data_IF_142167221288
#
_entry.id   IF_142167221288
#
_cell.length_a   1.000
_cell.length_b   1.000
_cell.length_c   1.000
_cell.angle_alpha   90.00
_cell.angle_beta   90.00
_cell.angle_gamma   90.00
#
_symmetry.space_group_name_H-M   'P 1'
#
loop_
_entity.id
_entity.type
_entity.pdbx_description
1 polymer ?
#
# COMPACT_ATOMS: atom_id res chain seq x y z
N UNK A 1 -32.75 -1.96 2.82
CA UNK A 1 -31.19 -1.51 3.15
C UNK A 1 -31.38 -1.13 4.68
N UNK A 2 -31.93 -0.04 4.80
CA UNK A 2 -31.95 0.24 6.46
C UNK A 2 -32.27 -0.54 7.74
N UNK A 3 -33.27 -1.29 7.46
CA UNK A 3 -33.45 -2.36 8.33
C UNK A 3 -32.79 -3.66 8.31
N UNK A 4 -32.19 -4.14 6.90
CA UNK A 4 -31.09 -5.31 7.65
C UNK A 4 -29.83 -4.49 8.18
N UNK A 5 -29.65 -2.88 7.84
CA UNK A 5 -28.06 -2.30 8.51
C UNK A 5 -28.65 -2.73 10.09
N UNK A 6 -30.06 -1.81 10.19
CA UNK A 6 -30.26 -1.71 11.71
C UNK A 6 -30.29 -3.35 12.60
N UNK A 7 -30.73 -3.95 12.11
CA UNK A 7 -30.85 -5.51 12.53
C UNK A 7 -29.44 -6.30 12.63
N UNK A 8 -28.75 -5.89 11.51
CA UNK A 8 -27.16 -7.02 11.30
C UNK A 8 -25.55 -5.99 11.80
N UNK A 9 -26.12 -4.95 12.61
CA UNK A 9 -25.07 -3.49 12.92
C UNK A 9 -23.87 -4.33 13.59
N UNK A 10 -24.46 -5.17 14.55
CA UNK A 10 -23.43 -5.66 15.29
C UNK A 10 -22.27 -6.57 14.59
N UNK A 11 -22.56 -7.75 13.45
CA UNK A 11 -22.24 -8.30 12.65
C UNK A 11 -21.26 -7.33 11.68
N UNK A 12 -22.41 -6.55 11.13
CA UNK A 12 -21.22 -5.60 9.97
C UNK A 12 -20.20 -4.95 10.58
N UNK A 13 -20.28 -4.44 12.01
CA UNK A 13 -19.18 -4.03 12.62
C UNK A 13 -17.91 -4.73 12.78
N UNK A 14 -18.81 -6.11 13.68
CA UNK A 14 -17.36 -6.99 14.14
C UNK A 14 -16.67 -7.25 12.36
N UNK A 15 -17.25 -7.74 11.06
CA UNK A 15 -16.91 -8.20 10.08
C UNK A 15 -15.68 -6.75 9.32
N UNK A 16 -16.45 -5.67 9.81
CA UNK A 16 -15.67 -4.48 9.12
C UNK A 16 -14.30 -4.26 10.28
N UNK A 17 -14.26 -4.46 11.38
CA UNK A 17 -13.15 -4.60 12.26
C UNK A 17 -12.25 -5.64 11.86
N UNK A 18 -12.44 -7.00 11.62
CA UNK A 18 -11.85 -7.86 11.10
C UNK A 18 -11.19 -7.72 9.69
N UNK A 19 -11.66 -7.13 9.07
CA UNK A 19 -10.97 -7.12 7.46
C UNK A 19 -10.18 -5.45 7.78
N UNK A 20 -10.61 -4.72 8.61
CA UNK A 20 -9.61 -3.22 8.66
C UNK A 20 -8.34 -4.03 9.60
N UNK A 21 -8.42 -4.64 10.64
CA UNK A 21 -6.84 -5.54 11.02
C UNK A 21 -6.30 -6.56 10.26
N UNK A 22 -6.96 -7.37 9.49
CA UNK A 22 -6.09 -8.13 8.59
C UNK A 22 -5.36 -7.37 7.39
N UNK A 23 -6.19 -6.47 6.81
CA UNK A 23 -5.32 -5.52 6.19
C UNK A 23 -4.24 -4.42 6.73
N UNK A 24 -4.61 -3.90 7.80
CA UNK A 24 -3.48 -3.30 8.16
C UNK A 24 -2.29 -3.92 8.40
N UNK A 25 -2.50 -5.16 9.32
CA UNK A 25 -1.31 -6.39 9.47
C UNK A 25 -0.31 -6.35 8.06
N UNK A 26 -1.31 -6.95 6.95
CA UNK A 26 -0.63 -7.25 5.96
C UNK A 26 0.09 -5.84 5.24
N UNK A 27 -0.64 -4.74 5.18
CA UNK A 27 0.01 -3.33 4.49
C UNK A 27 1.27 -2.87 5.83
N UNK A 28 1.35 -3.23 7.19
CA UNK A 28 2.60 -3.05 8.14
C UNK A 28 3.62 -3.78 7.69
N UNK A 29 3.19 -5.09 6.67
CA UNK A 29 4.08 -6.32 7.00
C UNK A 29 4.96 -5.80 5.47
N UNK A 30 4.11 -5.71 4.95
CA UNK A 30 4.10 -5.24 3.16
C UNK A 30 5.28 -3.99 3.44
N UNK A 31 5.40 -3.22 3.78
CA UNK A 31 5.96 -1.87 4.25
C UNK A 31 6.71 -1.80 4.12
N UNK A 32 7.28 -3.12 5.89
CA UNK A 32 8.41 -3.09 6.15
C UNK A 32 9.33 -3.79 4.89
N UNK A 33 8.76 -4.71 4.66
CA UNK A 33 9.50 -5.99 3.81
C UNK A 33 9.83 -4.92 2.48
N UNK A 34 8.85 -4.31 2.22
CA UNK A 34 9.12 -3.88 0.68
C UNK A 34 9.96 -2.76 0.97
N UNK A 35 9.79 -1.46 1.74
CA UNK A 35 11.05 -0.29 1.78
C UNK A 35 12.21 -1.33 1.59
N UNK A 36 12.40 -2.17 2.95
CA UNK A 36 13.97 -2.77 3.18
C UNK A 36 14.59 -3.66 1.37
N UNK A 37 13.77 -4.15 0.92
CA UNK A 37 14.03 -4.91 -0.46
C UNK A 37 14.24 -3.93 -1.57
N UNK A 38 13.52 -2.59 -1.50
CA UNK A 38 13.72 -1.66 -2.28
C UNK A 38 14.64 -0.70 -2.09
N UNK A 39 14.89 -0.72 -0.58
CA UNK A 39 16.77 0.19 -0.03
C UNK A 39 17.73 -0.48 -0.89
N UNK A 40 17.54 -1.94 -0.64
CA UNK A 40 18.79 -2.82 -0.73
C UNK A 40 19.07 -3.02 -2.19
N UNK A 41 17.48 -3.16 -3.16
CA UNK A 41 17.81 -3.03 -4.58
C UNK A 41 18.51 -2.18 -4.89
N UNK A 42 17.85 -0.91 -4.41
CA UNK A 42 18.67 0.31 -5.35
C UNK A 42 19.99 0.51 -4.79
N UNK A 43 21.07 -0.15 -3.72
CA UNK A 43 22.42 -0.09 -3.12
C UNK A 43 22.48 -1.72 -4.30
N UNK A 44 22.48 -2.49 -4.17
CA UNK A 44 22.99 -3.62 -4.62
C UNK A 44 22.54 -4.06 -6.09
N UNK A 45 23.03 -3.44 -7.45
CA UNK A 45 22.51 -3.68 -8.75
C UNK A 45 22.47 -4.79 -9.34
N UNK A 46 22.97 -5.46 -8.55
CA UNK A 46 22.86 -7.28 -9.04
C UNK A 46 21.75 -8.02 -8.83
N UNK A 47 21.10 -7.41 -7.49
CA UNK A 47 19.83 -7.47 -7.14
C UNK A 47 18.90 -6.99 -7.06
N UNK A 48 18.85 -5.78 -8.00
CA UNK A 48 17.72 -5.61 -8.50
C UNK A 48 16.75 -6.02 -9.19
N UNK A 49 17.12 -6.69 -10.64
CA UNK A 49 16.53 -7.70 -11.65
C UNK A 49 16.20 -8.49 -10.89
N UNK A 50 16.85 -9.52 -10.32
CA UNK A 50 15.99 -10.81 -10.12
C UNK A 50 14.89 -10.55 -8.68
N UNK A 51 15.06 -9.30 -7.70
CA UNK A 51 14.19 -9.17 -7.04
C UNK A 51 12.69 -8.50 -7.43
N UNK A 52 13.22 -7.83 -8.18
CA UNK A 52 11.80 -7.03 -8.94
C UNK A 52 10.96 -8.12 -9.94
N UNK A 53 12.05 -8.87 -10.75
CA UNK A 53 11.43 -9.73 -11.18
C UNK A 53 10.89 -10.74 -10.87
N UNK A 54 11.23 -11.58 -9.52
CA UNK A 54 10.46 -12.53 -8.26
C UNK A 54 8.97 -12.17 -8.18
N UNK A 55 9.25 -10.88 -7.57
CA UNK A 55 7.94 -10.04 -6.62
C UNK A 55 6.80 -9.65 -8.19
N UNK A 56 7.35 -9.38 -9.27
CA UNK A 56 6.78 -9.29 -10.30
C UNK A 56 5.99 -10.41 -10.95
N UNK A 57 6.61 -11.49 -10.72
CA UNK A 57 6.34 -12.62 -11.48
C UNK A 57 4.87 -13.36 -10.27
N UNK A 58 5.46 -12.88 -8.73
CA UNK A 58 4.36 -13.38 -8.28
C UNK A 58 2.65 -12.20 -8.23
N UNK A 59 2.90 -11.52 -8.80
CA UNK A 59 1.85 -10.78 -8.78
C UNK A 59 0.83 -11.33 -9.98
N UNK A 60 1.40 -11.56 -10.92
CA UNK A 60 1.08 -12.43 -12.19
C UNK A 60 0.09 -13.28 -11.89
N UNK A 61 0.57 -14.40 -10.45
CA UNK A 61 -0.19 -15.13 -10.03
C UNK A 61 -2.01 -14.73 -9.94
N UNK A 62 -3.28 -15.04 -10.58
CA UNK A 62 -4.06 -14.99 -9.86
C UNK A 62 -4.42 -14.60 -8.50
N UNK A 63 -5.13 -13.58 -7.72
CA UNK A 63 -5.26 -13.66 -6.47
C UNK A 63 -6.01 -14.93 -5.82
N UNK A 64 -7.09 -15.64 -6.61
CA UNK A 64 -7.96 -16.86 -6.05
C UNK A 64 -6.71 -18.03 -6.05
N UNK A 65 -6.13 -18.07 -7.12
CA UNK A 65 -5.00 -19.39 -7.77
C UNK A 65 -3.80 -18.98 -6.31
N UNK A 66 -3.20 -17.61 -6.36
CA UNK A 66 -2.46 -17.77 -5.22
C UNK A 66 -2.76 -18.27 -3.63
N UNK A 67 -4.22 -18.00 -2.84
CA UNK A 67 -4.83 -18.16 -1.83
C UNK A 67 -4.31 -20.13 -1.96
N UNK A 68 -5.26 -20.54 -3.06
CA UNK A 68 -5.03 -22.12 -3.06
C UNK A 68 -3.44 -22.57 -2.98
N UNK A 69 -2.82 -22.03 -3.66
CA UNK A 69 -1.17 -22.67 -3.19
C UNK A 69 -1.07 -21.95 -2.01
N UNK A 70 -1.16 -21.14 -1.24
CA UNK A 70 -0.97 -20.99 -0.05
C UNK A 70 -1.31 -21.71 0.94
N UNK A 71 -2.79 -22.59 0.65
CA UNK A 71 -3.67 -22.84 1.57
C UNK A 71 -2.91 -24.76 2.72
N UNK A 72 -2.17 -25.48 1.38
CA UNK A 72 -1.78 -26.38 2.01
C UNK A 72 -0.26 -26.31 2.80
N UNK A 73 0.18 -24.76 2.74
CA UNK A 73 1.30 -24.55 3.30
C UNK A 73 1.08 -23.56 4.76
N UNK A 74 0.22 -23.00 4.85
CA UNK A 74 0.26 -22.00 5.97
C UNK A 74 -1.22 -22.07 6.48
N UNK A 75 -1.87 -22.99 5.70
CA UNK A 75 -3.06 -24.08 6.14
C UNK A 75 -4.42 -22.92 5.92
N UNK A 76 -5.62 -22.72 6.05
CA UNK A 76 -7.08 -22.29 5.98
C UNK A 76 -7.07 -21.29 6.98
N UNK A 77 -8.23 -20.41 5.77
CA UNK A 77 -8.64 -19.03 6.80
C UNK A 77 -7.61 -17.57 6.88
N UNK A 78 -7.34 -17.10 7.73
CA UNK A 78 -6.79 -15.94 7.87
C UNK A 78 -5.21 -15.78 7.39
N UNK A 79 -4.88 -17.18 7.78
CA UNK A 79 -3.40 -16.79 7.99
C UNK A 79 -2.74 -17.13 6.47
N UNK A 80 -3.17 -17.64 5.64
CA UNK A 80 -3.15 -17.96 4.47
C UNK A 80 -3.77 -16.80 3.70
N UNK A 81 -4.61 -16.26 3.87
CA UNK A 81 -5.29 -14.48 3.42
C UNK A 81 -4.29 -13.67 3.60
N UNK A 82 -3.52 -13.21 5.04
CA UNK A 82 -2.84 -12.60 5.27
C UNK A 82 -1.58 -12.72 4.47
N UNK A 83 -1.03 -13.49 4.41
CA UNK A 83 0.43 -14.53 3.41
C UNK A 83 -0.01 -13.55 2.22
N UNK A 84 -0.78 -14.28 1.51
CA UNK A 84 -0.88 -13.76 0.04
C UNK A 84 -1.45 -12.24 -0.08
N UNK A 85 -2.18 -11.63 0.65
CA UNK A 85 -2.23 -10.09 1.33
C UNK A 85 -0.69 -9.69 0.92
N UNK A 86 -0.28 -10.00 2.07
CA UNK A 86 1.32 -9.28 2.08
C UNK A 86 2.26 -9.82 0.97
N UNK A 87 2.36 -10.36 0.17
CA UNK A 87 3.18 -10.85 -0.90
C UNK A 87 2.31 -9.90 -2.23
N UNK A 88 1.32 -10.11 -2.40
CA UNK A 88 0.81 -8.68 -3.27
C UNK A 88 1.29 -7.12 -2.97
N UNK A 89 1.22 -7.25 -1.42
CA UNK A 89 1.27 -5.88 -1.10
C UNK A 89 2.71 -5.03 -1.56
N UNK A 90 3.66 -6.26 -1.40
CA UNK A 90 5.38 -5.95 -1.18
C UNK A 90 5.51 -5.40 -2.33
N UNK A 91 5.30 -5.63 -3.56
CA UNK A 91 5.50 -4.98 -5.16
C UNK A 91 5.52 -3.24 -4.99
N UNK A 92 4.00 -2.98 -4.95
CA UNK A 92 4.27 -1.20 -5.01
C UNK A 92 4.71 -0.64 -4.40
N UNK A 93 4.88 -1.00 -3.09
CA UNK A 93 6.22 -0.42 -2.14
C UNK A 93 7.18 -0.65 -2.70
N UNK A 94 8.21 -1.80 -2.94
CA UNK A 94 8.89 -2.01 -3.38
C UNK A 94 9.62 -1.34 -4.71
N UNK A 95 8.38 -1.55 -5.35
CA UNK A 95 8.83 -0.48 -6.63
C UNK A 95 9.23 1.07 -6.59
N UNK A 96 8.08 1.07 -5.58
CA UNK A 96 7.96 2.97 -5.43
C UNK A 96 9.42 3.39 -4.39
N UNK A 97 9.72 2.22 -3.40
CA UNK A 97 10.63 2.98 -2.97
C UNK A 97 12.30 3.05 -3.79
N UNK A 98 12.69 1.83 -4.57
CA UNK A 98 13.50 1.15 -5.42
C UNK A 98 13.27 2.67 -6.64
N UNK A 99 12.25 2.97 -7.42
CA UNK A 99 12.08 3.85 -8.15
C UNK A 99 12.69 5.39 -7.11
N UNK A 100 11.86 5.81 -6.59
CA UNK A 100 12.20 6.74 -5.22
C UNK A 100 13.59 7.09 -5.61
N UNK A 101 14.50 6.22 -4.69
CA UNK A 101 15.48 6.13 -4.18
C UNK A 101 16.63 6.53 -5.58
N UNK A 102 16.22 5.72 -6.50
CA UNK A 102 17.17 5.36 -8.03
C UNK A 102 17.26 6.69 -8.98
N UNK A 103 15.64 7.43 -8.37
CA UNK A 103 15.26 8.89 -9.08
C UNK A 103 15.90 9.53 -8.66
N UNK A 104 17.11 9.99 -7.54
CA UNK A 104 17.18 11.41 -7.03
C UNK A 104 18.39 11.69 -8.08
N UNK A 105 18.20 13.07 -8.28
CA UNK A 105 19.20 14.13 -9.05
C UNK A 105 20.48 13.45 -8.57
N UNK A 106 21.76 12.84 -9.84
CA UNK A 106 23.44 12.72 -9.90
C UNK A 106 23.76 13.81 -9.11
N UNK A 107 23.46 15.56 -9.48
CA UNK A 107 24.34 16.40 -9.21
C UNK A 107 23.68 16.68 -7.96
N UNK A 108 23.12 16.24 -7.11
CA UNK A 108 22.54 16.35 -5.21
C UNK A 108 23.46 15.56 -4.99
N UNK A 109 23.95 14.11 -5.23
CA UNK A 109 24.53 12.96 -4.75
C UNK A 109 26.15 13.42 -4.95
N UNK A 110 26.40 13.76 -5.59
CA UNK A 110 27.77 14.23 -6.39
C UNK A 110 28.40 15.72 -6.05
N UNK A 111 27.52 16.45 -5.71
CA UNK A 111 27.38 17.71 -4.52
C UNK A 111 27.69 16.61 -3.05
N UNK A 112 26.78 16.22 -2.53
CA UNK A 112 27.15 15.17 -1.03
C UNK A 112 28.38 14.53 -1.18
N UNK A 113 29.21 14.27 -2.07
CA UNK A 113 30.22 13.44 -2.34
C UNK A 113 31.22 14.64 -1.98
N UNK A 114 31.02 15.75 -2.64
CA UNK A 114 31.99 16.40 -2.48
C UNK A 114 32.60 17.65 -1.28
N UNK A 115 31.25 17.59 -0.81
CA UNK A 115 31.79 17.55 0.76
C UNK A 115 31.82 16.42 1.64
N UNK A 116 32.16 15.25 1.20
CA UNK A 116 32.32 14.19 2.07
C UNK A 116 31.48 13.53 2.77
N UNK A 117 30.55 13.25 2.54
CA UNK A 117 29.13 12.46 2.67
C UNK A 117 29.86 11.27 2.43
N UNK A 118 29.75 9.89 3.28
CA UNK A 118 29.77 8.46 3.08
C UNK A 118 28.14 8.32 2.34
N UNK A 119 28.21 7.13 1.83
CA UNK A 119 27.20 6.45 0.81
C UNK A 119 25.64 6.54 2.39
N UNK A 120 26.26 6.00 3.31
CA UNK A 120 25.27 5.98 4.19
C UNK A 120 24.56 7.37 4.80
N UNK A 121 25.44 8.56 4.91
CA UNK A 121 25.06 9.71 5.12
C UNK A 121 24.22 10.30 3.90
N UNK A 122 24.97 9.92 2.58
CA UNK A 122 23.70 10.07 0.98
C UNK A 122 22.78 9.58 1.57
N UNK A 123 22.32 8.11 1.58
CA UNK A 123 21.01 7.28 1.80
C UNK A 123 19.62 8.29 2.81
N UNK A 124 20.95 8.48 4.04
CA UNK A 124 19.69 8.61 4.92
C UNK A 124 19.50 10.38 4.86
N UNK A 125 20.07 11.30 4.48
CA UNK A 125 20.25 12.60 4.54
C UNK A 125 19.99 13.41 2.95
N UNK A 126 19.65 12.79 2.46
CA UNK A 126 19.21 13.18 0.74
C UNK A 126 18.35 12.17 -0.37
N UNK A 127 18.77 10.84 -0.06
CA UNK A 127 18.09 9.66 -1.06
C UNK A 127 17.02 9.42 -0.32
N UNK A 128 16.77 8.72 0.85
CA UNK A 128 15.25 8.85 1.49
C UNK A 128 14.68 9.90 1.73
N UNK A 129 15.12 10.98 2.12
CA UNK A 129 14.02 12.14 2.47
C UNK A 129 13.31 12.68 0.94
N UNK A 130 14.45 12.31 -0.43
CA UNK A 130 13.68 12.73 -1.50
C UNK A 130 12.94 11.67 -2.11
N UNK A 131 13.18 10.26 -2.08
CA UNK A 131 12.13 9.75 -2.46
C UNK A 131 10.87 9.47 -1.53
N UNK A 132 10.79 9.68 -0.50
CA UNK A 132 9.44 10.00 0.38
C UNK A 132 8.43 10.01 -0.24
N UNK A 133 7.92 10.85 -0.98
CA UNK A 133 6.69 11.40 -1.33
C UNK A 133 6.54 10.08 -2.74
N UNK A 134 7.62 9.81 -3.57
CA UNK A 134 7.16 8.43 -4.24
C UNK A 134 7.21 7.01 -3.45
N UNK A 135 7.75 6.75 -2.13
CA UNK A 135 7.47 6.00 -1.38
C UNK A 135 6.39 5.77 -1.28
N UNK A 136 5.89 6.85 -0.59
CA UNK A 136 4.15 7.03 0.36
C UNK A 136 3.60 6.96 -0.86
N UNK A 137 3.34 6.75 -2.60
CA UNK A 137 2.57 6.72 -3.31
C UNK A 137 2.70 4.75 -3.88
N UNK A 138 3.83 4.40 -3.44
CA UNK A 138 3.81 2.83 -3.23
C UNK A 138 2.87 2.17 -2.33
N UNK A 139 3.42 2.93 -0.90
CA UNK A 139 2.17 2.53 0.27
C UNK A 139 1.09 2.71 0.09
N UNK A 140 0.42 3.92 -0.56
CA UNK A 140 -0.99 4.58 -0.67
C UNK A 140 -1.47 3.19 -2.22
N UNK A 141 -0.84 2.95 -2.49
CA UNK A 141 -1.87 1.95 -3.77
C UNK A 141 -1.47 0.37 -3.50
N UNK A 142 -0.50 0.20 -2.19
CA UNK A 142 -0.50 -0.95 -1.81
C UNK A 142 -1.49 -1.01 -0.51
N UNK A 143 -1.99 -0.01 0.00
CA UNK A 143 -3.13 -0.22 0.92
C UNK A 143 -4.00 -0.30 0.53
N UNK A 144 -4.58 0.72 -0.86
CA UNK A 144 -5.91 0.22 -1.10
C UNK A 144 -6.10 -1.32 -1.97
N UNK A 145 -4.90 -1.57 -2.84
CA UNK A 145 -5.21 -3.09 -3.46
C UNK A 145 -5.28 -3.69 -2.32
N UNK A 146 -4.73 -4.16 -1.44
CA UNK A 146 -4.93 -4.78 0.20
C UNK A 146 -6.17 -4.68 0.81
N UNK A 147 -7.01 -3.82 0.71
CA UNK A 147 -8.46 -3.51 1.06
C UNK A 147 -9.37 -4.44 0.50
N UNK A 148 -9.11 -3.92 -0.92
CA UNK A 148 -9.46 -4.88 -2.29
C UNK A 148 -9.65 -5.87 -2.26
N UNK A 149 -8.39 -6.88 -2.01
CA UNK A 149 -8.10 -8.11 -1.96
C UNK A 149 -8.60 -8.73 -1.03
N UNK A 150 -8.73 -8.31 0.30
CA UNK A 150 -8.81 -8.91 1.38
C UNK A 150 -10.36 -9.30 1.66
N UNK A 151 -11.28 -8.41 0.64
CA UNK A 151 -12.59 -9.21 0.34
C UNK A 151 -12.57 -10.72 -0.19
N UNK A 152 -11.68 -11.05 -1.06
CA UNK A 152 -11.81 -12.34 -1.37
C UNK A 152 -10.97 -13.73 -0.51
N UNK A 153 -10.83 -13.27 0.65
CA UNK A 153 -10.26 -13.87 1.67
C UNK A 153 -11.38 -14.50 2.39
N UNK A 154 -11.89 -14.20 2.24
CA UNK A 154 -13.29 -15.12 2.53
C UNK A 154 -14.11 -16.19 1.77
N UNK A 155 -13.23 -16.55 0.71
CA UNK A 155 -13.72 -17.74 -0.02
C UNK A 155 -12.96 -18.43 0.51
N UNK A 156 -12.13 -18.45 0.96
CA UNK A 156 -10.85 -19.35 1.93
C UNK A 156 -11.13 -19.88 3.42
N UNK A 157 -11.94 -18.97 3.86
CA UNK A 157 -12.41 -19.42 5.18
C UNK A 157 -12.24 -17.90 6.02
N UNK A 158 -11.61 -17.33 5.82
CA UNK A 158 -10.90 -16.10 6.18
C UNK A 158 -12.70 -14.83 6.99
N UNK A 159 -12.00 -14.07 7.81
CA UNK A 159 -13.30 -13.39 8.40
C UNK A 159 -13.11 -11.70 7.50
N UNK A 160 -14.00 -10.78 7.59
CA UNK A 160 -14.07 -9.57 6.95
C UNK A 160 -15.60 -9.51 6.26
N UNK A 161 -15.02 -8.10 5.62
CA UNK A 161 -16.36 -7.77 4.67
C UNK A 161 -17.06 -8.72 3.46
N UNK A 162 -16.12 -9.21 2.81
CA UNK A 162 -16.07 -10.07 2.06
C UNK A 162 -16.90 -11.46 2.55
N UNK A 163 -16.81 -11.88 3.65
CA UNK A 163 -17.66 -12.81 4.07
C UNK A 163 -19.36 -12.32 4.24
N UNK A 164 -19.50 -11.17 4.18
CA UNK A 164 -21.23 -10.80 3.70
C UNK A 164 -21.63 -11.00 2.51
N UNK A 165 -20.38 -10.10 1.50
CA UNK A 165 -20.43 -10.44 0.21
C UNK A 165 -20.84 -12.04 -0.27
N UNK A 166 -20.02 -12.47 -0.20
CA UNK A 166 -20.23 -13.91 -0.73
C UNK A 166 -21.18 -15.04 0.32
N UNK A 167 -21.61 -14.16 1.33
CA UNK A 167 -22.95 -15.14 1.70
C UNK A 167 -23.94 -14.69 1.32
N UNK A 168 -24.02 -13.23 1.01
CA UNK A 168 -25.27 -12.75 -0.58
C UNK A 168 -25.66 -13.26 -1.28
N UNK A 169 -24.42 -13.64 -2.12
CA UNK A 169 -24.45 -14.03 -3.53
C UNK A 169 -24.80 -15.82 -3.16
N UNK A 170 -24.38 -17.01 -1.97
CA UNK A 170 -25.12 -18.20 -1.89
C UNK A 170 -26.20 -18.13 -1.73
N UNK A 171 -27.02 -16.97 -1.12
CA UNK A 171 -28.29 -17.06 -0.53
C UNK A 171 -29.34 -16.11 -1.98
N UNK A 172 -28.68 -15.68 -2.71
CA UNK A 172 -29.03 -14.45 -4.00
C UNK A 172 -29.94 -13.43 -2.88
N UNK A 173 -29.32 -12.73 -1.85
CA UNK A 173 -29.80 -11.57 -1.31
C UNK A 173 -29.20 -10.68 -1.94
N UNK A 174 -29.60 -9.66 -2.71
CA UNK A 174 -28.67 -8.47 -3.26
C UNK A 174 -28.92 -7.74 -2.04
N UNK A 175 -29.58 -7.44 -0.68
CA UNK A 175 -29.26 -6.47 0.03
C UNK A 175 -28.21 -6.92 0.80
N UNK A 176 -27.86 -7.91 1.07
CA UNK A 176 -26.77 -8.56 1.45
C UNK A 176 -25.17 -8.66 1.08
N UNK A 177 -25.25 -8.59 -0.48
CA UNK A 177 -24.15 -7.92 -1.51
C UNK A 177 -23.81 -6.81 -1.02
N UNK A 178 -25.22 -5.99 -1.43
CA UNK A 178 -25.19 -4.86 -1.50
C UNK A 178 -24.33 -3.84 -0.29
N UNK A 179 -24.64 -4.02 0.77
CA UNK A 179 -23.67 -3.99 2.20
C UNK A 179 -22.88 -4.13 2.04
N UNK A 180 -22.36 -5.51 2.14
CA UNK A 180 -20.70 -5.56 2.04
C UNK A 180 -20.13 -5.01 0.66
N UNK A 181 -20.63 -4.95 -0.29
CA UNK A 181 -19.55 -4.39 -1.17
C UNK A 181 -19.51 -2.76 -1.25
N UNK A 182 -20.54 -2.35 -0.53
CA UNK A 182 -20.78 -0.83 -0.09
C UNK A 182 -19.57 -0.59 0.98
N UNK A 183 -19.62 -1.07 2.20
CA UNK A 183 -18.68 -0.68 2.76
C UNK A 183 -17.56 -1.14 2.84
N UNK A 184 -16.88 -2.15 2.26
CA UNK A 184 -15.51 -2.35 1.42
C UNK A 184 -15.30 -1.40 0.56
N UNK A 185 -16.08 -1.01 -0.26
CA UNK A 185 -15.61 -0.01 -1.43
C UNK A 185 -15.50 1.39 -0.26
N UNK A 186 -16.36 2.26 0.63
CA UNK A 186 -16.43 2.78 1.24
C UNK A 186 -14.89 2.52 2.32
N UNK A 187 -14.89 1.55 2.93
CA UNK A 187 -13.48 1.89 3.31
C UNK A 187 -12.49 1.12 2.89
N UNK A 188 -11.97 0.60 1.68
CA UNK A 188 -11.10 1.23 0.67
C UNK A 188 -10.78 2.60 -0.11
N UNK A 189 -11.99 3.64 -0.04
CA UNK A 189 -12.16 5.39 -0.46
C UNK A 189 -11.28 5.60 1.03
N UNK A 190 -12.13 5.19 2.14
CA UNK A 190 -11.35 6.28 3.02
C UNK A 190 -10.12 5.79 3.25
N UNK A 191 -9.31 4.52 3.51
CA UNK A 191 -7.95 4.18 3.04
C UNK A 191 -7.46 4.84 1.94
N UNK A 192 -7.83 5.18 0.81
CA UNK A 192 -7.11 6.17 0.19
C UNK A 192 -6.90 7.42 0.49
N UNK A 193 -8.20 7.89 1.07
CA UNK A 193 -8.40 9.79 1.25
C UNK A 193 -7.31 9.56 2.75
N UNK A 194 -7.14 8.94 3.19
CA UNK A 194 -5.89 8.63 4.76
C UNK A 194 -4.77 9.12 4.26
N UNK A 195 -4.42 7.78 3.54
CA UNK A 195 -3.02 8.03 3.07
C UNK A 195 -2.79 8.96 1.91
N UNK A 196 -3.64 9.80 1.06
CA UNK A 196 -3.92 10.54 0.46
C UNK A 196 -2.97 12.00 0.75
N UNK A 197 -3.92 12.23 2.12
CA UNK A 197 -3.58 13.05 2.97
C UNK A 197 -2.34 12.91 3.94
N UNK A 198 -2.06 11.93 3.68
CA UNK A 198 -0.49 11.88 4.65
C UNK A 198 0.78 11.82 3.63
N UNK A 199 0.58 11.45 1.89
CA UNK A 199 1.53 11.89 1.44
C UNK A 199 1.51 13.20 0.88
N UNK A 200 0.16 13.98 0.89
CA UNK A 200 0.28 15.59 0.82
C UNK A 200 0.88 16.00 1.95
N UNK A 201 0.75 15.66 3.28
CA UNK A 201 1.52 16.17 4.63
C UNK A 201 2.80 16.24 4.32
N UNK A 202 3.07 15.31 3.61
CA UNK A 202 4.85 14.79 3.88
C UNK A 202 5.71 15.88 2.27
N UNK A 203 4.89 15.61 0.84
CA UNK A 203 5.46 16.53 0.22
C UNK A 203 5.15 17.90 0.51
N UNK A 204 4.46 18.18 1.04
CA UNK A 204 4.05 20.01 1.25
C UNK A 204 5.42 20.78 2.44
N UNK A 205 5.68 19.53 3.53
CA UNK A 205 6.43 19.69 4.39
C UNK A 205 8.58 20.06 3.62
N UNK A 206 8.00 19.30 2.54
CA UNK A 206 9.98 19.48 2.07
C UNK A 206 9.33 20.48 1.03
N UNK A 207 8.60 21.58 0.57
CA UNK A 207 8.19 21.99 -0.51
C UNK A 207 8.41 23.55 0.29
N UNK A 208 8.30 23.48 1.56
CA UNK A 208 7.82 24.44 2.30
C UNK A 208 9.92 24.76 2.94
N UNK A 209 10.48 23.54 3.23
CA UNK A 209 11.69 23.64 3.77
C UNK A 209 12.87 23.89 2.81
N UNK A 210 12.83 23.66 1.19
CA UNK A 210 13.10 23.88 0.15
C UNK A 210 13.19 25.90 0.04
N UNK A 211 12.19 26.43 0.07
CA UNK A 211 11.74 27.40 0.13
C UNK A 211 12.33 28.67 1.22
N UNK A 212 11.93 28.23 2.51
CA UNK A 212 12.70 28.79 3.48
C UNK A 212 14.12 28.71 3.61
N UNK A 213 15.07 28.10 2.60
CA UNK A 213 16.07 27.89 2.64
C UNK A 213 17.07 28.90 1.78
N UNK A 214 16.01 28.84 0.30
CA UNK A 214 16.49 29.21 -0.78
C UNK A 214 15.83 31.28 -0.84
N UNK A 215 15.01 31.41 -0.06
CA UNK A 215 14.38 32.81 0.44
C UNK A 215 13.98 33.51 -0.91
N UNK A 216 13.10 31.90 -1.77
CA UNK A 216 12.19 32.37 -2.76
C UNK A 216 10.56 32.27 -2.31
N UNK A 217 10.26 33.25 -2.17
CA UNK A 217 8.88 33.26 -2.10
C UNK A 217 8.41 32.01 -3.17
N UNK A 218 7.63 31.01 -2.63
CA UNK A 218 7.15 30.03 -2.86
C UNK A 218 5.13 30.43 -3.09
N UNK A 219 5.06 30.91 -4.37
CA UNK A 219 3.39 30.41 -4.64
C UNK A 219 3.07 29.20 -4.78
N UNK A 220 1.92 28.45 -4.08
CA UNK A 220 1.38 27.37 -4.76
C UNK A 220 1.16 27.33 -6.37
N UNK A 221 1.43 26.17 -6.46
CA UNK A 221 1.60 26.04 -7.82
C UNK A 221 -0.28 25.56 -8.74
N UNK A 222 -1.21 25.84 -7.67
CA UNK A 222 -2.58 25.65 -7.73
C UNK A 222 -3.02 26.76 -8.86
N UNK A 223 -2.15 27.60 -9.10
CA UNK A 223 -2.97 29.14 -10.03
C UNK A 223 -2.94 28.45 -11.68
N UNK A 224 -2.36 27.66 -11.88
CA UNK A 224 -1.55 27.38 -13.03
C UNK A 224 -2.61 26.11 -14.36
N UNK A 225 -3.25 25.67 -13.19
CA UNK A 225 -4.55 24.65 -14.38
C UNK A 225 -5.72 24.91 -14.47
N UNK A 226 -5.88 25.95 -14.93
CA UNK A 226 -7.37 26.53 -15.13
C UNK A 226 -7.26 27.53 -16.22
N UNK A 227 -7.25 27.15 -17.40
CA UNK A 227 -7.37 28.19 -18.75
C UNK A 227 -7.21 26.55 -19.84
#
# INVERSE_FOLDING_TARGET
MIMYVSEQWQTLLAMTADHIIMSAVAILIATIVGITLGIVSSKVRWLARPVLLLVNTIQTIPALAMFGLLMPIVGIGAKAGITALVLYAILPVLKNTYTGITGVDRSLLDAGRGIGMTEFQLLKKVELPLAIPVMMAGIRTSAVLTVGLATIVALIGGSGLGKIVFQGISRVDNMEIMAGALLAAGLSFAVDALFGKLQARLSWQREREVCDRDGVSCLPQRAVSQD
#
